data_IF_876457810777
#
_entry.id   IF_876457810777
#
_cell.length_a   1.000
_cell.length_b   1.000
_cell.length_c   1.000
_cell.angle_alpha   90.00
_cell.angle_beta   90.00
_cell.angle_gamma   90.00
#
_symmetry.space_group_name_H-M   'P 1'
#
loop_
_entity.id
_entity.type
_entity.pdbx_description
1 polymer ?
#
# COMPACT_ATOMS: atom_id res chain seq x y z
N UNK A 1 -12.19 4.81 -5.33
CA UNK A 1 -11.82 6.20 -4.28
C UNK A 1 -11.08 7.03 -4.25
N UNK A 2 -11.73 8.50 -4.32
CA UNK A 2 -10.73 9.47 -4.79
C UNK A 2 -10.09 10.60 -3.38
N UNK A 3 -8.38 10.04 -3.76
CA UNK A 3 -7.71 11.16 -3.02
C UNK A 3 -8.25 12.61 -2.57
N UNK A 4 -7.75 13.02 -1.59
CA UNK A 4 -8.27 14.73 -1.67
C UNK A 4 -6.72 15.11 -2.23
N UNK A 5 -5.42 15.15 -1.14
CA UNK A 5 -4.74 15.25 -1.87
C UNK A 5 -3.73 13.93 -2.21
N UNK A 6 -2.12 14.48 -2.44
CA UNK A 6 -0.86 13.75 -2.42
C UNK A 6 -0.45 12.90 -0.68
N UNK A 7 -0.41 11.30 -1.38
CA UNK A 7 0.06 10.54 -0.36
C UNK A 7 1.83 10.24 -0.52
N UNK A 8 2.72 10.18 -0.03
CA UNK A 8 4.10 10.12 0.10
C UNK A 8 5.06 11.13 0.55
N UNK A 9 6.43 10.58 -0.19
CA UNK A 9 7.28 11.64 -0.34
C UNK A 9 8.02 11.72 -0.91
N UNK A 10 7.90 13.43 -2.02
CA UNK A 10 8.85 13.28 -2.77
C UNK A 10 10.39 12.77 -3.20
N UNK A 11 10.90 12.01 -3.99
CA UNK A 11 12.00 11.38 -3.95
C UNK A 11 13.44 12.87 -4.10
N UNK A 12 12.77 13.49 -4.82
CA UNK A 12 14.20 14.94 -4.48
C UNK A 12 13.12 16.23 -3.84
N UNK A 13 13.93 16.79 -3.52
CA UNK A 13 13.79 17.55 -2.53
C UNK A 13 13.56 19.58 -3.12
N UNK A 14 12.59 18.83 -4.24
CA UNK A 14 12.02 20.32 -4.97
C UNK A 14 10.98 21.05 -4.08
N UNK A 15 10.88 21.21 -2.67
CA UNK A 15 9.79 21.96 -1.75
C UNK A 15 8.58 21.28 -1.78
N UNK A 16 8.21 20.41 -2.84
CA UNK A 16 6.78 19.72 -2.78
C UNK A 16 6.53 18.88 -1.47
N UNK A 17 5.70 19.13 -0.98
CA UNK A 17 4.95 18.15 0.17
C UNK A 17 3.63 17.88 -0.19
N UNK A 18 3.76 16.06 -0.02
CA UNK A 18 2.33 15.57 0.23
C UNK A 18 1.95 16.17 1.17
N UNK A 19 0.26 16.72 1.42
CA UNK A 19 -0.47 16.84 2.07
C UNK A 19 -0.97 15.52 3.32
N UNK A 20 -0.49 14.48 3.00
CA UNK A 20 -0.80 13.34 3.88
C UNK A 20 -1.91 13.56 4.70
N UNK A 21 -3.04 13.27 4.37
CA UNK A 21 -4.41 13.63 5.16
C UNK A 21 -4.55 12.19 5.79
N UNK A 22 -4.65 11.80 7.18
CA UNK A 22 -5.21 10.95 7.55
C UNK A 22 -6.11 9.61 6.74
N UNK A 23 -6.87 10.20 6.24
CA UNK A 23 -8.33 9.57 5.24
C UNK A 23 -7.49 8.86 4.01
N UNK A 24 -6.69 9.64 3.62
CA UNK A 24 -5.78 9.77 2.48
C UNK A 24 -4.53 8.54 2.43
N UNK A 25 -3.94 8.86 3.60
CA UNK A 25 -3.12 7.67 4.00
C UNK A 25 -3.66 6.12 4.11
N UNK A 26 -4.90 6.30 4.62
CA UNK A 26 -5.57 5.06 4.68
C UNK A 26 -5.66 3.89 3.78
N UNK A 27 -6.40 5.37 3.08
CA UNK A 27 -7.13 4.76 1.76
C UNK A 27 -5.95 4.04 0.99
N UNK A 28 -4.65 4.67 0.76
CA UNK A 28 -3.35 4.12 0.16
C UNK A 28 -2.64 3.07 1.04
N UNK A 29 -3.18 3.19 2.00
CA UNK A 29 -2.10 1.83 2.84
C UNK A 29 -3.78 0.70 2.37
N UNK A 30 -4.91 0.91 2.76
CA UNK A 30 -5.75 -0.48 2.64
C UNK A 30 -5.01 -1.20 0.68
N UNK A 31 -5.55 -0.23 -0.03
CA UNK A 31 -5.03 -0.31 -1.33
C UNK A 31 -3.73 -1.06 -1.56
N UNK A 32 -2.88 -0.64 -1.29
CA UNK A 32 -1.67 -0.88 -1.31
C UNK A 32 -1.76 -2.74 -0.65
N UNK A 33 -2.34 -2.78 0.74
CA UNK A 33 -2.34 -4.27 1.26
C UNK A 33 -3.66 -5.41 0.40
N UNK A 34 -4.08 -4.40 -0.02
CA UNK A 34 -5.06 -5.64 -1.29
C UNK A 34 -4.62 -5.99 -2.39
N UNK A 35 -3.11 -5.03 -2.60
CA UNK A 35 -2.29 -5.99 -4.19
C UNK A 35 -1.43 -6.79 -3.28
N UNK A 36 -1.52 -7.38 -4.62
CA UNK A 36 -0.20 -9.03 -4.29
C UNK A 36 1.22 -8.40 -3.67
N UNK A 37 1.92 -9.11 -2.99
CA UNK A 37 3.22 -8.65 -3.02
C UNK A 37 4.46 -8.51 -4.82
N UNK A 38 3.96 -9.67 -5.41
CA UNK A 38 4.36 -10.10 -6.56
C UNK A 38 3.75 -8.91 -7.55
N UNK A 39 2.67 -8.06 -7.34
CA UNK A 39 2.38 -6.71 -8.52
C UNK A 39 2.97 -5.55 -7.76
N UNK A 40 3.72 -5.85 -6.40
CA UNK A 40 4.04 -5.00 -5.69
C UNK A 40 3.71 -4.35 -4.41
N UNK A 41 2.94 -5.03 -4.43
CA UNK A 41 1.39 -4.51 -3.10
C UNK A 41 2.35 -4.82 -1.75
N UNK A 42 1.85 -4.27 -0.80
CA UNK A 42 2.21 -5.00 0.52
C UNK A 42 1.18 -6.23 1.18
N UNK A 43 0.36 -6.41 0.46
CA UNK A 43 -0.07 -7.69 1.06
C UNK A 43 -0.69 -8.15 2.44
N UNK A 44 -1.21 -6.77 2.87
CA UNK A 44 -1.72 -7.19 4.58
C UNK A 44 -0.78 -6.34 5.55
N UNK A 45 0.25 -6.72 4.91
CA UNK A 45 1.88 -5.90 6.16
C UNK A 45 1.94 -4.45 6.37
N UNK A 46 1.22 -4.02 5.74
CA UNK A 46 1.62 -2.22 5.88
C UNK A 46 0.31 -2.08 7.21
N UNK A 47 0.81 -1.39 8.07
CA UNK A 47 0.00 -0.58 9.09
C UNK A 47 -0.08 0.88 8.73
N UNK A 48 1.37 1.83 7.99
CA UNK A 48 1.42 2.87 8.05
C UNK A 48 1.79 3.51 8.96
N UNK A 49 1.65 3.22 10.21
CA UNK A 49 1.83 4.22 11.70
C UNK A 49 2.64 4.62 11.67
N UNK A 50 3.03 6.12 12.60
CA UNK A 50 4.20 6.22 13.07
C UNK A 50 3.77 6.13 14.79
N UNK A 51 4.58 5.41 15.12
CA UNK A 51 3.91 5.41 17.06
C UNK A 51 2.78 5.08 16.95
N UNK A 52 2.60 3.68 16.33
CA UNK A 52 1.20 3.82 16.25
C UNK A 52 -0.08 4.05 15.76
N UNK A 53 0.27 5.03 15.26
CA UNK A 53 -1.35 6.71 14.38
C UNK A 53 -0.65 7.18 13.20
N UNK A 54 -1.40 7.11 12.25
CA UNK A 54 -1.33 7.80 11.19
C UNK A 54 -1.31 9.16 11.39
N UNK A 55 -0.28 9.88 10.80
CA UNK A 55 0.06 11.34 11.72
C UNK A 55 -0.05 12.66 10.18
N UNK A 56 -1.44 13.30 9.78
CA UNK A 56 -0.88 14.20 9.32
C UNK A 56 0.34 15.13 9.02
N UNK A 57 0.79 14.73 7.40
CA UNK A 57 1.38 15.76 7.08
C UNK A 57 2.49 15.03 6.75
N UNK A 58 2.82 13.68 7.89
CA UNK A 58 3.94 13.08 7.42
C UNK A 58 3.39 11.20 6.78
N UNK A 59 4.25 11.03 6.17
CA UNK A 59 4.25 9.73 5.12
C UNK A 59 4.99 9.05 6.46
N UNK A 60 4.61 7.94 7.02
CA UNK A 60 5.85 7.04 7.33
C UNK A 60 6.67 6.36 6.58
N UNK A 61 7.87 6.09 6.87
CA UNK A 61 8.68 5.62 6.50
C UNK A 61 8.45 3.97 5.42
N UNK A 62 7.72 3.24 6.08
CA UNK A 62 6.94 1.52 5.69
C UNK A 62 6.02 2.04 4.88
N UNK A 63 5.06 3.46 5.06
CA UNK A 63 3.86 3.78 3.62
C UNK A 63 4.93 4.27 2.17
N UNK A 64 5.51 5.16 2.84
CA UNK A 64 7.04 5.62 1.64
C UNK A 64 7.20 4.39 0.69
N UNK A 65 8.16 3.33 1.46
CA UNK A 65 8.59 2.39 0.99
C UNK A 65 7.87 0.93 0.34
N UNK A 66 6.57 1.23 0.46
CA UNK A 66 5.41 0.53 0.42
C UNK A 66 4.82 0.99 -1.46
N UNK A 67 4.82 2.29 -0.97
CA UNK A 67 4.62 3.28 -2.51
C UNK A 67 5.99 3.22 -3.43
N UNK A 68 7.11 3.14 -3.01
CA UNK A 68 8.23 3.23 -3.65
C UNK A 68 7.90 1.47 -4.58
N UNK A 69 8.21 0.75 -3.44
CA UNK A 69 8.20 -0.94 -4.63
C UNK A 69 6.91 -1.12 -5.36
N UNK A 70 5.90 -0.54 -5.11
CA UNK A 70 4.82 -0.76 -6.00
C UNK A 70 4.66 0.23 -7.46
N UNK A 71 5.56 1.32 -7.32
CA UNK A 71 5.83 2.18 -8.28
C UNK A 71 7.14 1.80 -9.17
N UNK A 72 8.04 0.77 -8.51
CA UNK A 72 9.27 0.30 -9.35
C UNK A 72 8.79 -0.89 -9.74
N UNK A 73 7.81 -1.30 -9.38
CA UNK A 73 7.63 -3.07 -9.89
C UNK A 73 6.47 -2.68 -11.07
N UNK A 74 5.58 -1.44 -11.15
CA UNK A 74 3.89 -1.21 -12.46
C UNK A 74 4.78 -0.17 -14.05
N UNK A 75 6.01 0.57 -12.99
CA UNK A 75 6.50 1.40 -13.73
C UNK A 75 7.82 1.64 -13.88
N UNK A 76 8.76 1.04 -14.16
CA UNK A 76 9.82 1.25 -13.89
C UNK A 76 10.79 2.07 -14.34
N UNK A 77 11.57 2.67 -13.80
CA UNK A 77 12.28 4.09 -14.11
C UNK A 77 11.12 5.65 -13.92
N UNK A 78 10.32 5.08 -13.55
CA UNK A 78 9.62 5.86 -12.60
C UNK A 78 9.41 5.86 -11.00
N UNK A 79 10.22 6.65 -10.19
CA UNK A 79 9.96 6.95 -8.61
C UNK A 79 10.12 7.85 -8.13
N UNK A 80 8.50 8.56 -8.23
CA UNK A 80 8.49 9.79 -7.62
C UNK A 80 8.26 9.79 -5.92
N UNK A 81 7.82 8.26 -5.73
CA UNK A 81 7.70 8.25 -4.44
C UNK A 81 6.02 8.55 -3.61
N UNK A 82 5.27 9.28 -4.38
CA UNK A 82 4.12 9.86 -4.19
C UNK A 82 2.88 8.98 -5.35
N UNK A 83 1.78 9.17 -4.66
CA UNK A 83 0.25 8.93 -4.83
C UNK A 83 -0.35 10.24 -5.11
N UNK A 84 -0.72 11.06 -6.19
CA UNK A 84 -1.45 12.18 -6.57
C UNK A 84 -2.69 11.49 -7.00
N UNK A 85 -4.00 12.45 -6.41
CA UNK A 85 -5.43 12.02 -6.68
C UNK A 85 -5.98 11.80 -8.70
N UNK A 86 -5.23 12.38 -9.27
CA UNK A 86 -4.77 11.92 -10.70
C UNK A 86 -4.15 11.11 -11.29
N UNK A 87 -3.08 10.52 -10.63
CA UNK A 87 -1.97 9.67 -11.11
C UNK A 87 -2.24 8.44 -11.73
N UNK A 88 -1.36 8.27 -12.91
CA UNK A 88 -1.29 6.60 -13.41
C UNK A 88 -1.47 6.10 -11.95
N UNK A 89 -0.07 6.24 -10.78
CA UNK A 89 -0.02 5.39 -9.71
C UNK A 89 -1.22 4.89 -9.39
N UNK A 90 -2.48 5.75 -8.59
CA UNK A 90 -3.04 5.96 -8.21
C UNK A 90 -4.55 4.31 -8.53
N UNK A 91 -4.25 4.96 -10.20
CA UNK A 91 -5.43 3.99 -10.98
C UNK A 91 -4.97 2.85 -10.89
N UNK A 92 -3.55 2.72 -11.23
CA UNK A 92 -3.12 0.83 -11.56
C UNK A 92 -3.18 0.66 -10.12
N UNK A 93 -3.11 0.95 -8.75
CA UNK A 93 -3.35 0.60 -7.65
C UNK A 93 -4.86 0.05 -7.43
N UNK A 94 -5.44 0.93 -7.72
CA UNK A 94 -7.02 0.74 -7.61
C UNK A 94 -7.42 -0.80 -8.80
N UNK A 95 -6.91 -0.36 -9.96
CA UNK A 95 -6.99 -1.46 -10.72
C UNK A 95 -6.70 -3.04 -10.50
N UNK A 96 -5.48 -3.14 -9.26
CA UNK A 96 -5.16 -4.34 -8.88
C UNK A 96 -5.78 -4.38 -8.03
N UNK A 97 -5.98 -3.34 -7.24
CA UNK A 97 -6.84 -3.74 -5.77
C UNK A 97 -8.00 -4.66 -6.36
N UNK A 98 -8.92 -4.44 -7.05
CA UNK A 98 -10.22 -4.65 -7.53
C UNK A 98 -9.96 -5.63 -8.41
N UNK A 99 -8.57 -6.25 -8.87
CA UNK A 99 -8.56 -7.63 -9.37
C UNK A 99 -8.04 -8.90 -8.42
N UNK A 100 -7.94 -7.88 -7.10
CA UNK A 100 -7.55 -8.90 -5.84
C UNK A 100 -8.66 -9.94 -5.58
N UNK A 101 -8.18 -11.11 -5.64
CA UNK A 101 -9.47 -12.50 -4.65
C UNK A 101 -9.73 -11.86 -3.48
N UNK A 102 -10.86 -11.38 -3.28
CA UNK A 102 -11.67 -10.95 -2.05
C UNK A 102 -11.32 -12.45 -1.28
N UNK A 103 -10.34 -12.62 -0.88
CA UNK A 103 -10.29 -13.85 0.03
C UNK A 103 -8.68 -13.99 0.96
N UNK A 104 -7.61 -13.08 0.41
CA UNK A 104 -6.52 -13.30 1.47
C UNK A 104 -6.65 -13.22 3.29
N UNK A 105 -7.81 -13.84 3.65
CA UNK A 105 -7.85 -14.41 4.93
C UNK A 105 -6.73 -15.75 5.04
N UNK A 106 -5.87 -15.60 6.38
CA UNK A 106 -4.85 -16.68 6.16
C UNK A 106 -5.82 -18.26 6.58
N UNK A 107 -5.68 -18.47 5.58
CA UNK A 107 -6.06 -20.09 5.40
C UNK A 107 -4.75 -20.98 6.51
N UNK A 108 -5.23 -20.76 7.50
CA UNK A 108 -4.68 -21.64 8.55
C UNK A 108 -4.64 -22.82 7.79
N UNK A 109 -4.37 -23.60 6.77
CA UNK A 109 -4.80 -24.71 6.84
C UNK A 109 -4.42 -26.19 7.65
N UNK A 110 -5.38 -26.41 8.58
CA UNK A 110 -5.90 -27.05 9.42
C UNK A 110 -4.73 -28.37 9.18
N UNK A 111 -3.94 -28.63 9.72
CA UNK A 111 -2.93 -29.46 9.75
C UNK A 111 -3.63 -30.77 9.92
N UNK A 112 -3.86 -31.91 9.63
CA UNK A 112 -4.73 -33.05 9.80
C UNK A 112 -3.85 -34.03 10.74
N UNK A 113 -4.01 -33.49 11.97
CA UNK A 113 -4.04 -33.95 13.24
C UNK A 113 -3.50 -35.88 13.10
N UNK A 114 -2.74 -36.50 12.78
CA UNK A 114 -3.21 -37.98 12.68
C UNK A 114 -2.96 -38.66 13.81
N UNK A 115 -4.63 -38.70 14.37
CA UNK A 115 -4.88 -39.32 15.60
C UNK A 115 -4.71 -40.73 15.14
N UNK A 116 -3.27 -41.75 15.45
CA UNK A 116 -3.35 -43.09 15.52
C UNK A 116 -5.30 -43.61 16.40
N UNK A 117 -5.37 -44.54 15.63
CA UNK A 117 -6.21 -45.12 16.18
C UNK A 117 -6.41 -46.69 15.66
N UNK A 118 -5.60 -47.97 16.70
CA UNK A 118 -6.20 -49.47 17.01
C UNK A 118 -5.14 -50.05 15.70
#
# INVERSE_FOLDING_TARGET
MSLRGCVGRYTREDGRHCQNWPDDQLTVIDLLNSVAPYDGGAGGSLDGNINGRLVAGISSDALYRAISQFEDTQFPGQCTGVVAPDSLLLRRLEELSACAPIGAAPQVEDMPELRSAD
#
